data_IF_699640559704
#
_entry.id   IF_699640559704
#
_cell.length_a   1.000
_cell.length_b   1.000
_cell.length_c   1.000
_cell.angle_alpha   90.00
_cell.angle_beta   90.00
_cell.angle_gamma   90.00
#
_symmetry.space_group_name_H-M   'P 1'
#
loop_
_entity.id
_entity.type
_entity.pdbx_description
1 polymer ?
#
# COMPACT_ATOMS: atom_id res chain seq x y z
N UNK A 1 8.98 8.19 -19.08
CA UNK A 1 9.34 8.05 -17.72
C UNK A 1 8.70 8.64 -16.58
N UNK A 2 7.97 8.04 -15.86
CA UNK A 2 7.05 8.88 -15.15
C UNK A 2 8.03 9.07 -13.86
N UNK A 3 6.90 9.81 -12.91
CA UNK A 3 8.27 10.45 -11.82
C UNK A 3 8.40 9.37 -11.17
N UNK A 4 7.64 8.29 -10.70
CA UNK A 4 8.11 7.02 -9.95
C UNK A 4 9.20 6.36 -10.54
N UNK A 5 9.32 6.25 -11.42
CA UNK A 5 10.36 5.51 -12.04
C UNK A 5 12.02 6.23 -12.57
N UNK A 6 11.60 7.53 -12.66
CA UNK A 6 12.97 8.67 -12.41
C UNK A 6 13.28 8.22 -10.93
N UNK A 7 12.73 8.16 -9.63
CA UNK A 7 13.00 8.47 -8.26
C UNK A 7 13.70 6.43 -8.10
N UNK A 8 13.64 5.95 -8.58
CA UNK A 8 13.71 4.41 -8.42
C UNK A 8 15.43 4.41 -8.60
N UNK A 9 15.19 4.99 -10.30
CA UNK A 9 16.44 5.33 -10.68
C UNK A 9 17.62 5.64 -10.39
N UNK A 10 17.36 7.20 -9.87
CA UNK A 10 18.27 8.12 -8.98
C UNK A 10 18.15 7.58 -7.78
N UNK A 11 17.86 6.11 -7.17
CA UNK A 11 17.99 6.18 -5.90
C UNK A 11 17.47 7.13 -4.69
N UNK A 12 16.36 8.03 -5.03
CA UNK A 12 15.46 8.75 -4.52
C UNK A 12 14.33 8.06 -3.73
N UNK A 13 14.77 6.85 -2.88
CA UNK A 13 13.76 6.26 -2.25
C UNK A 13 13.51 6.39 -0.81
N UNK A 14 13.59 7.62 -0.41
CA UNK A 14 13.49 7.96 1.08
C UNK A 14 12.56 7.21 1.93
N UNK A 15 11.42 7.22 1.45
CA UNK A 15 10.00 6.21 1.61
C UNK A 15 10.16 4.72 2.04
N UNK A 16 11.18 4.39 1.37
CA UNK A 16 11.62 3.08 1.57
C UNK A 16 12.58 2.95 2.90
N UNK A 17 11.58 2.40 4.16
CA UNK A 17 12.42 1.87 5.04
C UNK A 17 13.41 1.04 5.12
N UNK A 18 14.62 0.89 6.11
CA UNK A 18 15.08 -0.52 6.63
C UNK A 18 14.73 -1.38 7.13
N UNK A 19 13.68 -1.17 8.21
CA UNK A 19 13.25 -1.89 8.93
C UNK A 19 11.44 -1.73 8.37
N UNK A 20 10.79 -3.04 9.41
CA UNK A 20 9.24 -2.78 9.36
C UNK A 20 8.80 -1.75 10.24
N UNK A 21 7.56 -1.22 9.66
CA UNK A 21 7.42 0.02 9.81
C UNK A 21 6.42 -0.19 11.35
N UNK A 22 7.07 0.95 12.37
CA UNK A 22 6.84 0.81 13.41
C UNK A 22 5.22 0.98 13.77
N UNK A 23 4.42 1.79 13.37
CA UNK A 23 3.19 1.56 13.18
C UNK A 23 1.98 0.35 12.90
N UNK A 24 2.66 0.01 12.19
CA UNK A 24 1.96 -1.56 11.38
C UNK A 24 2.47 -2.62 12.26
N UNK A 25 3.68 -2.87 13.04
CA UNK A 25 3.80 -3.29 14.00
C UNK A 25 3.05 -3.04 15.78
N UNK A 26 2.60 -2.12 15.89
CA UNK A 26 2.04 -1.32 17.12
C UNK A 26 0.77 -1.96 16.91
N UNK A 27 -0.03 -1.51 15.67
CA UNK A 27 -1.61 -1.80 15.51
C UNK A 27 -1.75 -2.84 14.85
N UNK A 28 -0.81 -3.59 14.15
CA UNK A 28 -1.32 -5.06 13.81
C UNK A 28 -2.28 -5.77 14.14
N UNK A 29 -2.81 -5.63 15.48
CA UNK A 29 -3.86 -7.03 16.53
C UNK A 29 -5.20 -6.39 16.10
N UNK A 30 -4.92 -4.84 15.41
CA UNK A 30 -6.26 -4.06 15.50
C UNK A 30 -6.23 -4.52 13.99
N UNK A 31 -5.66 -4.28 12.96
CA UNK A 31 -6.13 -4.66 11.36
C UNK A 31 -6.28 -6.71 11.18
N UNK A 32 -5.40 -7.15 12.09
CA UNK A 32 -5.33 -8.22 11.82
C UNK A 32 -6.40 -9.41 13.00
N UNK A 33 -7.48 -8.45 13.51
CA UNK A 33 -8.34 -9.02 14.58
C UNK A 33 -9.13 -10.00 13.82
N UNK A 34 -9.57 -9.72 12.72
CA UNK A 34 -10.83 -10.89 12.10
C UNK A 34 -9.86 -12.46 11.90
N UNK A 35 -8.45 -12.63 11.86
CA UNK A 35 -7.49 -13.56 11.31
C UNK A 35 -7.68 -13.44 9.59
N UNK A 36 -7.20 -12.40 9.19
CA UNK A 36 -7.58 -12.40 7.78
C UNK A 36 -6.37 -13.54 6.80
N UNK A 37 -7.37 -14.20 6.15
CA UNK A 37 -6.42 -14.71 5.38
C UNK A 37 -5.55 -14.28 4.10
N UNK A 38 -6.12 -13.00 3.80
CA UNK A 38 -5.33 -12.05 2.76
C UNK A 38 -5.60 -10.67 3.41
N UNK A 39 -4.24 -10.50 3.04
CA UNK A 39 -4.36 -9.02 3.52
C UNK A 39 -3.42 -8.45 1.91
N UNK A 40 -3.90 -6.51 1.40
CA UNK A 40 -3.65 -5.77 0.41
C UNK A 40 -3.24 -4.60 0.76
N UNK A 41 -2.11 -4.68 0.11
CA UNK A 41 -0.60 -3.08 0.15
C UNK A 41 -0.19 -2.84 -1.01
N UNK A 42 -1.50 -1.69 -1.49
CA UNK A 42 -1.28 -1.01 -2.64
C UNK A 42 0.20 -0.14 -2.88
N UNK A 43 0.80 -0.06 -3.33
CA UNK A 43 2.09 1.39 -4.14
C UNK A 43 3.10 0.62 -3.06
N UNK A 44 3.20 -0.92 -3.11
CA UNK A 44 4.21 -1.27 -2.11
C UNK A 44 5.31 -1.67 -2.15
N UNK A 45 5.88 -0.93 -3.60
CA UNK A 45 7.47 -0.78 -3.86
C UNK A 45 7.95 -1.79 -3.24
N UNK A 46 9.04 -1.80 -2.47
CA UNK A 46 9.99 -2.96 -1.99
C UNK A 46 9.96 -3.16 -0.18
N UNK A 47 9.18 -2.70 0.41
CA UNK A 47 8.61 -2.31 1.78
C UNK A 47 9.20 -4.11 2.61
N UNK A 48 9.45 -4.08 3.67
CA UNK A 48 9.74 -5.40 4.56
C UNK A 48 8.44 -5.51 5.18
N UNK A 49 7.53 -4.55 5.28
CA UNK A 49 5.86 -5.10 5.71
C UNK A 49 5.48 -5.85 5.13
N UNK A 50 5.97 -6.39 3.80
CA UNK A 50 5.09 -7.37 2.90
C UNK A 50 5.58 -8.72 3.68
N UNK A 51 6.35 -9.52 3.89
CA UNK A 51 7.23 -10.54 4.50
C UNK A 51 6.99 -10.44 6.01
N UNK A 52 6.86 -9.24 6.50
CA UNK A 52 6.30 -9.37 8.10
C UNK A 52 4.99 -9.78 8.31
N UNK A 53 3.98 -9.62 7.28
CA UNK A 53 2.75 -9.41 7.02
C UNK A 53 2.36 -11.02 6.60
N UNK A 54 3.33 -11.39 5.95
CA UNK A 54 3.33 -12.83 5.26
C UNK A 54 3.10 -14.10 6.41
N UNK A 55 4.25 -13.56 7.37
CA UNK A 55 4.64 -14.42 8.39
C UNK A 55 3.41 -14.33 9.58
N UNK A 56 1.89 -13.34 9.35
CA UNK A 56 0.89 -13.25 10.16
C UNK A 56 -0.37 -13.69 9.27
N UNK A 57 -0.20 -13.64 8.24
CA UNK A 57 -1.87 -13.80 7.16
C UNK A 57 -1.13 -15.02 6.07
N UNK A 58 -2.62 -15.53 5.29
CA UNK A 58 -1.91 -16.90 4.32
C UNK A 58 -1.44 -16.02 3.27
N UNK A 59 -1.46 -14.70 2.79
CA UNK A 59 -1.55 -14.22 1.55
C UNK A 59 -1.44 -12.83 1.80
N UNK A 60 0.05 -12.66 0.86
CA UNK A 60 -0.12 -10.42 0.82
C UNK A 60 -0.31 -10.46 -0.49
N UNK A 61 -1.09 -9.43 -0.69
CA UNK A 61 -1.31 -9.05 -2.30
C UNK A 61 -0.23 -7.36 -2.30
N UNK A 62 0.74 -7.59 -3.20
CA UNK A 62 1.07 -5.77 -2.99
C UNK A 62 0.49 -5.51 -4.46
N UNK A 63 0.23 -3.86 -5.09
CA UNK A 63 0.64 -3.49 -6.35
C UNK A 63 2.16 -2.74 -6.25
N UNK A 64 2.79 -2.63 -7.58
CA UNK A 64 3.86 -1.59 -7.76
C UNK A 64 3.97 -1.51 -9.18
N UNK A 65 4.20 0.27 -9.26
CA UNK A 65 3.73 0.52 -10.78
C UNK A 65 5.46 0.16 -11.39
N UNK A 66 6.46 1.07 -10.14
CA UNK A 66 7.53 0.25 -10.73
C UNK A 66 8.16 -1.02 -10.96
N UNK A 67 8.94 -1.72 -12.28
CA UNK A 67 9.31 -2.73 -12.51
C UNK A 67 10.69 -3.26 -11.57
N UNK A 68 11.40 -2.16 -11.59
CA UNK A 68 12.86 -2.18 -10.65
C UNK A 68 12.64 -2.44 -9.30
N UNK A 69 11.46 -1.82 -8.65
CA UNK A 69 10.95 -2.09 -6.82
C UNK A 69 10.68 -3.63 -7.07
N UNK A 70 9.90 -4.05 -7.79
CA UNK A 70 9.45 -5.78 -7.55
C UNK A 70 10.29 -6.25 -7.64
N UNK A 71 11.21 -6.28 -8.90
CA UNK A 71 12.70 -7.15 -8.88
C UNK A 71 13.24 -7.02 -7.58
N UNK A 72 13.65 -6.24 -7.34
CA UNK A 72 14.50 -5.51 -6.01
C UNK A 72 13.46 -6.27 -5.00
N UNK A 73 12.81 -6.05 -4.55
CA UNK A 73 11.52 -6.80 -3.78
C UNK A 73 12.16 -8.12 -3.60
N UNK A 74 11.86 -8.67 -4.44
CA UNK A 74 11.92 -10.25 -4.87
C UNK A 74 13.52 -10.76 -4.49
N UNK A 75 14.48 -10.13 -4.95
CA UNK A 75 15.94 -10.44 -4.94
C UNK A 75 16.76 -10.58 -3.69
N UNK A 76 15.92 -9.09 -3.02
CA UNK A 76 16.83 -8.89 -1.83
C UNK A 76 16.23 -9.59 -0.59
N UNK A 77 15.15 -9.97 -0.97
CA UNK A 77 14.22 -11.04 0.56
C UNK A 77 14.94 -12.55 -0.29
N UNK A 78 15.34 -12.84 -1.17
CA UNK A 78 15.55 -14.27 -1.67
C UNK A 78 14.28 -14.83 -1.63
N UNK A 79 13.35 -14.54 -2.76
CA UNK A 79 12.05 -14.88 -2.59
C UNK A 79 11.71 -15.31 -3.93
N UNK A 80 11.97 -17.00 -4.11
CA UNK A 80 11.34 -17.32 -5.48
C UNK A 80 9.87 -17.20 -5.99
N UNK A 81 9.80 -16.86 -7.30
CA UNK A 81 8.44 -16.45 -7.64
C UNK A 81 8.50 -16.59 -9.54
N UNK A 82 7.07 -16.45 -10.19
CA UNK A 82 6.68 -16.59 -11.21
C UNK A 82 6.27 -15.48 -11.70
N UNK A 83 6.72 -15.57 -13.50
CA UNK A 83 6.09 -14.05 -14.11
C UNK A 83 4.83 -14.68 -14.59
N UNK A 84 3.55 -13.94 -14.56
CA UNK A 84 2.61 -14.84 -15.53
C UNK A 84 1.83 -13.02 -16.01
N UNK A 85 1.09 -13.06 -17.36
CA UNK A 85 0.43 -11.73 -18.00
C UNK A 85 -1.23 -11.44 -16.90
N UNK A 86 -1.67 -10.31 -16.08
CA UNK A 86 -2.33 -10.31 -15.42
C UNK A 86 -3.14 -9.22 -15.72
N UNK A 87 -3.77 -9.55 -17.23
CA UNK A 87 -4.39 -8.29 -17.83
C UNK A 87 -3.36 -6.83 -18.11
N UNK A 88 -3.48 -6.59 -18.28
CA UNK A 88 -2.65 -4.84 -18.34
C UNK A 88 -1.25 -4.88 -16.96
N UNK A 89 -1.26 -5.54 -16.44
CA UNK A 89 -0.49 -5.90 -15.52
C UNK A 89 0.68 -7.48 -15.65
N UNK A 90 1.63 -7.33 -14.81
CA UNK A 90 2.32 -8.40 -14.63
C UNK A 90 2.29 -8.76 -13.13
N UNK A 91 1.76 -10.13 -13.03
CA UNK A 91 1.64 -11.15 -11.93
C UNK A 91 3.00 -11.24 -11.46
N UNK A 92 4.12 -11.23 -11.00
CA UNK A 92 5.06 -11.72 -9.60
C UNK A 92 4.54 -12.39 -8.90
N UNK A 93 4.45 -14.29 -8.87
CA UNK A 93 3.15 -14.76 -8.38
C UNK A 93 4.50 -15.62 -7.04
N UNK A 94 3.96 -15.83 -5.80
CA UNK A 94 5.38 -16.99 -4.83
C UNK A 94 3.84 -17.36 -3.87
N UNK A 95 4.01 -18.07 -3.23
CA UNK A 95 2.88 -19.05 -2.28
C UNK A 95 2.61 -18.03 -1.12
N UNK A 96 3.44 -16.76 -1.04
CA UNK A 96 2.60 -16.36 0.29
C UNK A 96 2.73 -14.69 0.07
N UNK A 97 3.21 -14.42 -0.79
CA UNK A 97 3.45 -12.69 -1.30
C UNK A 97 3.28 -12.80 -3.20
N UNK A 98 1.89 -11.83 -3.60
CA UNK A 98 1.97 -11.57 -4.63
C UNK A 98 2.11 -10.30 -4.86
N UNK A 99 2.66 -9.71 -6.07
CA UNK A 99 3.10 -8.43 -6.68
C UNK A 99 2.45 -8.16 -8.33
N UNK A 100 1.49 -7.31 -7.83
CA UNK A 100 1.00 -7.02 -9.44
C UNK A 100 1.70 -5.83 -9.89
N UNK A 101 2.35 -5.53 -10.89
CA UNK A 101 3.26 -4.84 -11.26
C UNK A 101 2.70 -4.13 -12.78
N UNK A 102 2.35 -2.76 -12.32
CA UNK A 102 1.94 -1.47 -12.82
C UNK A 102 0.95 -0.34 -12.30
N UNK A 103 0.04 -0.29 -13.07
CA UNK A 103 -0.44 1.09 -12.43
C UNK A 103 -1.90 0.33 -11.86
N UNK A 104 -1.98 0.87 -10.12
CA UNK A 104 -2.78 0.53 -9.50
C UNK A 104 -4.54 0.27 -10.26
N UNK A 105 -4.77 1.73 -11.00
CA UNK A 105 -5.53 1.69 -11.46
C UNK A 105 -6.43 0.79 -12.27
N UNK A 106 -5.43 -0.30 -13.14
CA UNK A 106 -5.70 -1.42 -13.88
C UNK A 106 -5.77 -2.36 -12.90
N UNK A 107 -5.45 -2.65 -11.87
CA UNK A 107 -6.20 -3.49 -11.12
C UNK A 107 -7.39 -4.33 -10.56
N UNK A 108 -7.76 -5.31 -10.71
CA UNK A 108 -9.50 -5.61 -10.36
C UNK A 108 -9.67 -6.54 -10.11
N UNK A 109 -10.97 -6.44 -8.84
CA UNK A 109 -11.35 -7.17 -8.06
C UNK A 109 -11.34 -9.17 -8.95
N UNK A 110 -12.04 -8.75 -10.09
CA UNK A 110 -11.35 -9.99 -10.81
C UNK A 110 -10.13 -10.33 -10.79
N UNK A 111 -9.71 -9.95 -10.79
CA UNK A 111 -7.97 -10.80 -10.81
C UNK A 111 -7.16 -11.03 -8.97
N UNK A 112 -8.03 -10.25 -7.99
CA UNK A 112 -7.50 -10.46 -6.48
C UNK A 112 -8.58 -10.80 -5.85
N UNK A 113 -9.69 -10.84 -5.79
CA UNK A 113 -11.14 -11.21 -5.09
C UNK A 113 -11.21 -10.08 -3.73
N UNK A 114 -11.81 -10.01 -2.99
CA UNK A 114 -11.61 -9.15 -1.84
C UNK A 114 -11.04 -9.24 -0.86
N UNK A 115 -10.73 -8.21 0.43
CA UNK A 115 -9.78 -8.42 0.95
C UNK A 115 -10.43 -8.06 2.27
N UNK A 116 -10.08 -8.90 3.41
CA UNK A 116 -10.67 -8.71 4.77
C UNK A 116 -9.50 -7.66 5.56
N UNK A 117 -8.29 -7.05 4.83
CA UNK A 117 -7.44 -5.88 5.30
C UNK A 117 -6.49 -5.54 4.61
N UNK A 118 -6.48 -4.28 4.94
CA UNK A 118 -5.64 -3.38 3.91
C UNK A 118 -4.97 -2.57 4.42
N UNK A 119 -3.49 -2.37 4.29
CA UNK A 119 -2.48 -1.44 5.03
C UNK A 119 -1.75 -0.66 4.07
N UNK A 120 -2.22 0.50 4.43
CA UNK A 120 -2.07 1.74 3.15
C UNK A 120 -0.88 2.42 4.54
N UNK A 121 0.24 2.77 3.47
CA UNK A 121 1.44 3.08 4.24
C UNK A 121 2.22 3.99 3.03
N UNK A 122 2.42 4.93 2.74
CA UNK A 122 3.03 5.82 2.04
C UNK A 122 2.45 6.15 0.53
N UNK A 123 0.78 5.58 0.51
CA UNK A 123 0.06 5.68 -0.51
C UNK A 123 -0.37 6.57 -0.49
N UNK A 124 -0.98 7.35 -0.35
CA UNK A 124 -2.00 8.19 -0.49
C UNK A 124 -1.83 9.61 -0.12
N UNK A 125 -0.03 9.84 0.47
CA UNK A 125 0.53 10.71 0.24
C UNK A 125 1.63 11.07 -0.81
N UNK A 126 1.50 9.50 -1.33
CA UNK A 126 2.22 9.81 -2.99
C UNK A 126 1.04 10.41 -3.95
N UNK A 127 0.07 10.42 -3.78
CA UNK A 127 -0.94 11.16 -4.86
C UNK A 127 -1.10 12.27 -4.95
N UNK A 128 -1.35 13.31 -5.50
CA UNK A 128 -1.67 14.57 -5.63
C UNK A 128 -2.82 14.68 -5.01
N UNK A 129 -3.27 15.73 -4.60
CA UNK A 129 -5.20 15.93 -3.63
C UNK A 129 -6.38 15.39 -5.12
N UNK A 130 -5.85 15.85 -6.33
CA UNK A 130 -7.00 15.95 -7.12
C UNK A 130 -7.06 14.20 -7.42
N UNK A 131 -6.63 13.17 -7.27
CA UNK A 131 -6.24 12.29 -7.40
C UNK A 131 -6.67 11.19 -6.59
N UNK A 132 -6.85 11.87 -4.56
CA UNK A 132 -7.34 10.85 -3.64
C UNK A 132 -7.92 10.08 -3.66
N UNK A 133 -8.92 11.36 -4.26
CA UNK A 133 -11.06 11.10 -4.16
C UNK A 133 -10.82 9.15 -4.78
N UNK A 134 -10.36 9.82 -6.33
CA UNK A 134 -10.38 7.94 -7.47
C UNK A 134 -9.51 7.44 -7.10
N UNK A 135 -8.02 7.22 -5.81
CA UNK A 135 -7.40 6.23 -5.08
C UNK A 135 -8.59 5.86 -4.10
N UNK A 136 -9.02 6.17 -2.98
CA UNK A 136 -9.65 5.90 -1.97
C UNK A 136 -10.99 5.61 -2.26
N UNK A 137 -11.87 5.64 -3.37
CA UNK A 137 -12.90 4.94 -3.85
C UNK A 137 -12.15 3.16 -4.30
N UNK A 138 -11.21 3.65 -5.56
CA UNK A 138 -10.78 2.26 -6.14
C UNK A 138 -10.25 1.50 -4.88
N UNK A 139 -9.20 1.93 -3.47
CA UNK A 139 -8.84 0.96 -2.95
C UNK A 139 -9.73 0.70 -2.32
N UNK A 140 -11.02 1.13 -1.51
CA UNK A 140 -11.91 0.57 -1.02
C UNK A 140 -12.82 -0.50 -1.76
N UNK A 141 -12.96 -0.39 -3.12
CA UNK A 141 -13.65 -1.78 -3.32
C UNK A 141 -13.06 -2.69 -3.61
N UNK A 142 -11.83 -2.95 -3.41
CA UNK A 142 -11.63 -3.99 -2.84
C UNK A 142 -11.36 -4.69 -1.36
N UNK A 143 -11.67 -3.58 -0.58
CA UNK A 143 -12.28 -4.09 0.73
C UNK A 143 -13.27 -4.67 1.10
N UNK A 144 -13.48 -6.19 1.64
CA UNK A 144 -14.55 -7.12 1.78
C UNK A 144 -15.57 -6.24 3.02
N UNK A 145 -16.50 -6.30 2.69
CA UNK A 145 -17.89 -6.33 4.13
C UNK A 145 -17.07 -6.82 5.52
N UNK A 146 -17.07 -5.31 6.46
CA UNK A 146 -16.55 -5.70 7.73
C UNK A 146 -14.79 -5.97 7.78
N UNK A 147 -14.46 -5.54 6.73
CA UNK A 147 -13.07 -5.52 6.12
C UNK A 147 -12.52 -4.11 7.21
N UNK A 148 -11.16 -4.35 7.31
CA UNK A 148 -10.46 -3.39 7.91
C UNK A 148 -9.12 -2.77 7.29
N UNK A 149 -9.02 -1.24 7.20
CA UNK A 149 -7.72 -0.32 6.51
C UNK A 149 -7.67 0.45 7.46
N UNK A 150 -6.18 -0.24 7.73
CA UNK A 150 -5.37 0.86 8.40
C UNK A 150 -4.22 1.56 7.48
N UNK A 151 -4.74 2.81 7.77
CA UNK A 151 -4.13 3.65 7.00
C UNK A 151 -2.68 5.14 7.52
N UNK A 152 -1.81 5.05 7.41
CA UNK A 152 -0.90 5.58 7.67
C UNK A 152 -0.49 7.26 6.92
N UNK A 153 -0.70 8.10 7.32
CA UNK A 153 -0.94 9.71 6.95
C UNK A 153 -0.05 10.37 7.17
N UNK A 154 -0.19 11.53 6.86
CA UNK A 154 1.59 12.11 6.87
C UNK A 154 0.49 13.90 6.87
N UNK A 155 1.12 14.36 7.80
CA UNK A 155 -0.04 16.11 8.20
C UNK A 155 1.42 16.93 8.37
N UNK A 156 1.42 18.17 7.16
CA UNK A 156 2.63 19.27 7.53
C UNK A 156 1.19 20.45 6.67
N UNK A 157 2.48 21.42 7.21
CA UNK A 157 1.90 22.67 5.81
C UNK A 157 2.35 22.82 4.53
N UNK A 158 1.59 22.53 3.63
CA UNK A 158 1.81 21.77 2.03
C UNK A 158 3.14 22.97 1.34
N UNK A 159 3.08 24.34 2.19
CA UNK A 159 4.20 25.03 1.50
C UNK A 159 5.47 24.75 2.13
N UNK A 160 5.75 24.17 2.91
CA UNK A 160 7.26 23.76 3.64
C UNK A 160 7.59 22.31 2.67
N UNK A 161 7.16 22.20 2.22
CA UNK A 161 7.35 20.95 1.43
C UNK A 161 6.73 20.63 0.05
N UNK A 162 7.39 20.34 -1.58
CA UNK A 162 6.53 20.35 -2.71
C UNK A 162 5.85 18.93 -2.71
N UNK A 163 6.47 17.84 -2.24
CA UNK A 163 5.80 16.40 -2.41
C UNK A 163 6.29 15.66 -3.26
N UNK A 164 5.88 14.86 -3.97
CA UNK A 164 5.79 13.77 -2.51
C UNK A 164 6.36 13.36 -1.76
N UNK A 165 6.40 13.34 -0.40
CA UNK A 165 5.39 12.58 0.08
C UNK A 165 4.42 14.18 0.13
N UNK A 166 3.14 13.99 -0.04
CA UNK A 166 2.35 15.52 0.42
C UNK A 166 1.61 15.53 1.33
N UNK A 167 1.27 16.46 2.13
CA UNK A 167 0.37 16.29 3.70
C UNK A 167 -1.25 15.99 2.89
N UNK A 168 -1.50 14.96 4.07
CA UNK A 168 -2.96 14.70 3.84
C UNK A 168 -3.81 14.92 5.13
N UNK A 169 -4.03 15.64 5.44
CA UNK A 169 -5.10 16.11 7.22
C UNK A 169 -6.09 15.36 7.56
N UNK A 170 -6.46 15.06 8.70
CA UNK A 170 -7.13 14.11 9.15
C UNK A 170 -8.60 14.51 8.50
N UNK A 171 -9.20 15.81 8.25
CA UNK A 171 -10.01 16.26 8.26
C UNK A 171 -10.32 15.77 6.33
N UNK A 172 -9.17 15.49 5.50
CA UNK A 172 -9.47 15.04 4.34
C UNK A 172 -9.20 13.60 4.29
N UNK A 173 -9.06 12.90 5.12
CA UNK A 173 -9.11 11.48 5.74
C UNK A 173 -10.68 11.74 5.98
N UNK A 174 -11.21 11.75 7.08
CA UNK A 174 -12.41 11.97 7.23
C UNK A 174 -13.56 12.27 5.74
N UNK A 175 -13.04 13.15 5.01
CA UNK A 175 -14.11 13.68 3.84
C UNK A 175 -14.23 12.12 3.18
N UNK A 176 -13.01 11.81 3.03
CA UNK A 176 -12.78 10.35 1.67
C UNK A 176 -13.02 9.41 2.20
N UNK A 177 -12.96 8.69 3.40
CA UNK A 177 -13.57 7.21 4.03
C UNK A 177 -14.52 7.57 4.58
N UNK A 178 -15.31 8.34 5.22
CA UNK A 178 -16.06 8.48 6.30
C UNK A 178 -17.39 7.98 5.94
N UNK A 179 -17.65 8.03 4.67
CA UNK A 179 -18.91 7.48 3.88
C UNK A 179 -18.78 6.08 3.62
N UNK A 180 -17.76 5.38 4.64
CA UNK A 180 -17.61 3.91 3.52
C UNK A 180 -17.54 3.01 5.04
N UNK A 181 -16.70 3.96 6.36
CA UNK A 181 -17.14 2.70 7.33
C UNK A 181 -16.83 3.97 8.64
N UNK A 182 -16.65 3.28 9.63
CA UNK A 182 -16.43 4.00 11.00
C UNK A 182 -14.30 4.66 11.13
N UNK A 183 -14.51 5.73 11.61
CA UNK A 183 -13.07 6.24 11.63
C UNK A 183 -12.70 6.09 12.77
N UNK A 184 -11.65 5.61 13.20
CA UNK A 184 -11.13 5.78 14.44
C UNK A 184 -9.60 6.28 14.22
N UNK A 185 -8.92 7.15 15.04
CA UNK A 185 -7.32 8.06 14.97
C UNK A 185 -6.85 7.17 15.96
N UNK A 186 -5.81 6.29 15.31
CA UNK A 186 -5.47 5.53 16.75
C UNK A 186 -3.90 6.02 16.92
N UNK A 187 -3.40 6.92 16.98
CA UNK A 187 -2.26 7.60 17.14
C UNK A 187 -1.51 9.21 16.22
N UNK A 188 -1.51 9.74 17.02
CA UNK A 188 -0.66 11.18 16.40
C UNK A 188 0.52 11.48 16.87
N UNK A 189 1.79 11.69 15.56
CA UNK A 189 3.40 11.77 16.68
C UNK A 189 3.92 12.91 15.69
N UNK A 190 4.36 13.94 16.55
CA UNK A 190 5.25 14.76 15.78
C UNK A 190 6.48 13.97 15.48
N UNK A 191 7.02 14.36 14.19
CA UNK A 191 8.40 13.51 13.60
C UNK A 191 8.97 14.64 13.27
#
# INVERSE_FOLDING_TARGET
MNLWESRWQEGRIGFHLPQVNTYLSRFSARLLQSAPENIFVPLCGKTLDLPWLANKTNKVVGVELVSQAVEEFYAENKISHSIQPAGKLQLFKNDSIDIFQGDFFDLTQEQTGLFEAIYDRGSIVALAQSERQKYAEHLLSFLAPGGRLLLISLEYKQDQMSGPPFSVPDAEIAMLFSQYGRLELLETCDI
#
